data_IF_752897409144
#
_entry.id   IF_752897409144
#
_cell.length_a   1.000
_cell.length_b   1.000
_cell.length_c   1.000
_cell.angle_alpha   90.00
_cell.angle_beta   90.00
_cell.angle_gamma   90.00
#
_symmetry.space_group_name_H-M   'P 1'
#
loop_
_entity.id
_entity.type
_entity.pdbx_description
1 polymer ?
#
# COMPACT_ATOMS: atom_id res chain seq x y z
N UNK A 1 -30.12 -2.37 2.81
CA UNK A 1 -28.90 -2.12 4.32
C UNK A 1 -28.43 -3.66 4.42
N UNK A 2 -27.66 -3.96 3.72
CA UNK A 2 -26.60 -5.00 4.42
C UNK A 2 -25.78 -5.61 3.15
N UNK A 3 -25.66 -5.85 2.05
CA UNK A 3 -25.00 -6.20 1.38
C UNK A 3 -23.97 -6.17 0.07
N UNK A 4 -24.25 -4.64 0.21
CA UNK A 4 -23.04 -3.79 -0.96
C UNK A 4 -21.91 -3.54 -0.17
N UNK A 5 -21.80 -3.62 1.55
CA UNK A 5 -21.05 -2.86 2.44
C UNK A 5 -19.78 -4.23 2.53
N UNK A 6 -20.22 -5.77 2.72
CA UNK A 6 -19.15 -6.84 2.72
C UNK A 6 -18.68 -7.29 1.27
N UNK A 7 -19.45 -6.93 0.12
CA UNK A 7 -18.47 -6.83 -0.78
C UNK A 7 -17.81 -6.33 -1.91
N UNK A 8 -17.58 -5.04 -0.84
CA UNK A 8 -16.71 -4.25 -1.55
C UNK A 8 -15.19 -3.82 -0.39
N UNK A 9 -15.79 -4.65 0.87
CA UNK A 9 -14.59 -5.02 2.23
C UNK A 9 -13.93 -6.22 1.81
N UNK A 10 -14.38 -7.14 0.68
CA UNK A 10 -14.00 -8.46 0.12
C UNK A 10 -13.24 -8.16 -0.95
N UNK A 11 -13.67 -7.27 -1.91
CA UNK A 11 -12.89 -7.06 -3.05
C UNK A 11 -11.74 -6.18 -2.71
N UNK A 12 -11.34 -5.01 -1.58
CA UNK A 12 -10.40 -4.94 -1.05
C UNK A 12 -9.57 -6.02 -0.62
N UNK A 13 -9.71 -7.12 0.23
CA UNK A 13 -9.08 -8.41 0.79
C UNK A 13 -8.44 -8.97 0.15
N UNK A 14 -8.88 -9.22 -0.65
CA UNK A 14 -8.68 -9.72 -2.15
C UNK A 14 -7.59 -8.99 -2.41
N UNK A 15 -7.73 -7.70 -3.04
CA UNK A 15 -6.72 -6.79 -3.73
C UNK A 15 -5.65 -7.13 -3.00
N UNK A 16 -5.61 -6.83 -1.44
CA UNK A 16 -5.01 -6.24 -0.43
C UNK A 16 -4.02 -8.51 -0.30
N UNK A 17 -4.32 -8.86 -0.55
CA UNK A 17 -3.57 -10.82 -0.21
C UNK A 17 -3.17 -11.00 -1.38
N UNK A 18 -3.68 -10.59 -2.67
CA UNK A 18 -3.00 -11.30 -4.11
C UNK A 18 -1.84 -9.62 -4.51
N UNK A 19 -2.28 -8.97 -4.51
CA UNK A 19 -1.62 -7.65 -5.37
C UNK A 19 -0.58 -7.08 -4.35
N UNK A 20 -0.88 -6.15 -3.50
CA UNK A 20 -0.35 -5.93 -2.16
C UNK A 20 0.85 -6.21 -1.63
N UNK A 21 0.26 -8.08 -1.25
CA UNK A 21 1.58 -8.39 -0.62
C UNK A 21 2.61 -8.56 -1.67
N UNK A 22 2.65 -8.73 -2.87
CA UNK A 22 3.49 -9.21 -4.01
C UNK A 22 4.14 -7.29 -4.43
N UNK A 23 3.26 -6.54 -4.10
CA UNK A 23 4.08 -5.12 -4.34
C UNK A 23 5.27 -4.88 -3.18
N UNK A 24 4.13 -5.03 -1.89
CA UNK A 24 5.20 -4.19 -0.82
C UNK A 24 6.43 -5.73 -0.83
N UNK A 25 6.51 -7.09 -0.98
CA UNK A 25 7.20 -7.57 -0.92
C UNK A 25 8.24 -7.51 -1.95
N UNK A 26 8.00 -6.70 -3.20
CA UNK A 26 8.72 -6.63 -4.18
C UNK A 26 9.70 -5.24 -4.01
N UNK A 27 9.09 -3.88 -3.60
CA UNK A 27 9.33 -3.20 -3.36
C UNK A 27 10.01 -2.45 -1.46
N UNK A 28 10.03 -3.86 -1.01
CA UNK A 28 10.84 -3.98 0.70
C UNK A 28 12.39 -3.96 0.11
N UNK A 29 12.76 -5.14 -1.19
CA UNK A 29 14.22 -5.44 -1.18
C UNK A 29 14.97 -4.02 -2.18
N UNK A 30 14.31 -3.10 -2.65
CA UNK A 30 14.71 -2.17 -2.83
C UNK A 30 15.32 -0.90 -1.63
N UNK A 31 13.83 -1.14 -1.26
CA UNK A 31 13.99 0.05 -0.03
C UNK A 31 14.87 0.25 0.92
N UNK A 32 15.19 -1.51 1.53
CA UNK A 32 16.36 -1.40 2.38
C UNK A 32 17.84 -0.35 1.80
N UNK A 33 18.24 -1.02 0.60
CA UNK A 33 19.53 -0.36 0.37
C UNK A 33 19.25 1.06 -0.07
N UNK A 34 18.34 1.55 -0.23
CA UNK A 34 17.87 3.09 -0.76
C UNK A 34 18.10 3.66 0.63
N UNK A 35 17.34 3.30 1.51
CA UNK A 35 17.39 3.77 2.68
C UNK A 35 18.73 3.68 3.67
N UNK A 36 19.40 3.14 3.09
CA UNK A 36 21.33 3.06 4.09
C UNK A 36 22.00 4.19 3.05
N UNK A 37 21.47 4.60 1.81
CA UNK A 37 22.17 5.44 0.82
C UNK A 37 21.57 6.48 1.17
N UNK A 38 20.33 6.59 1.66
CA UNK A 38 19.27 8.19 1.54
C UNK A 38 20.14 9.36 2.90
N UNK A 39 21.18 8.49 3.59
CA UNK A 39 21.80 9.56 4.68
C UNK A 39 22.95 9.99 4.03
N UNK A 40 23.76 9.14 2.64
CA UNK A 40 24.54 9.55 2.31
C UNK A 40 24.47 10.72 1.00
N UNK A 41 23.14 10.44 0.62
CA UNK A 41 22.65 11.33 -0.74
C UNK A 41 21.71 11.43 -0.66
N UNK A 42 21.63 13.03 -0.42
CA UNK A 42 19.73 13.39 0.08
C UNK A 42 19.09 13.90 -1.48
N UNK A 43 19.37 13.22 -2.30
CA UNK A 43 18.75 13.37 -4.19
C UNK A 43 18.04 11.79 -4.48
N UNK A 44 18.09 10.54 -3.10
CA UNK A 44 17.49 9.41 -3.26
C UNK A 44 16.35 9.50 -2.27
N UNK A 45 16.34 10.76 -1.32
CA UNK A 45 15.21 10.82 -0.61
C UNK A 45 13.44 10.79 -1.42
N UNK A 46 13.42 11.10 -2.69
CA UNK A 46 12.48 10.90 -3.38
C UNK A 46 12.09 9.84 -3.53
N UNK A 47 13.14 8.92 -3.89
CA UNK A 47 13.32 7.39 -4.43
C UNK A 47 12.43 6.56 -2.99
N UNK A 48 13.52 6.80 -2.16
CA UNK A 48 13.21 6.39 -0.39
C UNK A 48 11.02 6.45 -0.63
N UNK A 49 10.69 7.69 -0.66
CA UNK A 49 9.68 8.15 -0.55
C UNK A 49 8.40 7.10 -1.26
N UNK A 50 8.68 7.59 -2.71
CA UNK A 50 7.75 6.44 -3.28
C UNK A 50 7.80 4.79 -3.18
N UNK A 51 9.24 4.44 -2.30
CA UNK A 51 9.35 2.83 -2.35
C UNK A 51 8.40 2.92 -0.82
N UNK A 52 8.75 3.49 0.08
CA UNK A 52 7.53 3.82 1.16
C UNK A 52 6.75 3.59 0.97
N UNK A 53 6.27 4.48 -0.42
CA UNK A 53 4.59 4.67 -0.19
C UNK A 53 3.78 3.21 -0.93
N UNK A 54 4.57 2.69 -1.77
CA UNK A 54 4.70 1.01 -2.33
C UNK A 54 4.18 0.32 -1.47
N UNK A 55 5.31 0.42 -0.07
CA UNK A 55 5.27 -0.57 0.58
C UNK A 55 3.84 -0.52 2.08
N UNK A 56 3.90 0.75 1.75
CA UNK A 56 2.48 1.15 2.68
C UNK A 56 0.79 1.35 1.95
N UNK A 57 1.04 0.63 0.85
CA UNK A 57 -0.07 0.46 0.00
C UNK A 57 -1.22 -0.86 0.61
N UNK A 58 -0.19 -2.06 0.89
CA UNK A 58 -1.42 -2.59 1.55
C UNK A 58 -2.11 -1.82 3.15
N UNK A 59 -1.16 -1.12 3.41
CA UNK A 59 -1.88 -0.08 4.96
C UNK A 59 -3.02 0.47 4.69
N UNK A 60 -2.79 1.09 3.30
CA UNK A 60 -4.11 1.64 2.69
C UNK A 60 -5.30 1.40 2.09
N UNK A 61 -5.06 -0.25 1.71
CA UNK A 61 -6.03 -1.18 1.17
C UNK A 61 -6.63 -1.51 3.07
N UNK A 62 -5.69 -1.86 4.02
CA UNK A 62 -6.81 -2.51 4.93
C UNK A 62 -7.62 -1.19 6.06
N UNK A 63 -6.84 0.03 5.67
CA UNK A 63 -8.06 1.16 6.29
C UNK A 63 -9.27 1.42 5.42
N UNK A 64 -8.97 1.74 3.74
CA UNK A 64 -10.46 1.69 3.11
C UNK A 64 -11.13 0.63 3.59
N UNK A 65 -10.69 -0.65 3.53
CA UNK A 65 -11.63 -1.68 4.08
C UNK A 65 -12.11 -1.55 5.02
N UNK A 66 -11.35 -1.34 6.68
CA UNK A 66 -12.02 -1.24 7.65
C UNK A 66 -12.83 -0.12 8.04
N UNK A 67 -12.56 0.93 7.59
CA UNK A 67 -13.80 2.24 6.97
C UNK A 67 -14.97 2.04 6.33
N UNK A 68 -14.96 1.10 5.48
CA UNK A 68 -15.58 0.82 4.56
C UNK A 68 -16.20 2.09 3.47
N UNK A 69 -15.11 2.34 2.64
CA UNK A 69 -15.57 3.52 2.31
C UNK A 69 -15.90 3.22 0.37
N UNK A 70 -16.62 3.31 0.28
CA UNK A 70 -17.52 3.12 -1.21
C UNK A 70 -17.07 4.05 -2.09
N UNK A 71 -16.78 3.18 -3.58
CA UNK A 71 -15.71 4.06 -4.67
C UNK A 71 -17.06 5.51 -5.29
N UNK A 72 -18.07 5.61 -4.35
CA UNK A 72 -18.89 6.30 -4.91
C UNK A 72 -18.00 7.71 -4.56
N UNK A 73 -17.30 7.85 -3.84
CA UNK A 73 -16.51 9.08 -3.47
C UNK A 73 -15.22 9.20 -3.96
N UNK A 74 -15.18 8.66 -5.00
CA UNK A 74 -13.84 9.13 -6.30
C UNK A 74 -14.08 9.53 -7.45
#
# INVERSE_FOLDING_TARGET
MADGNVVYGLFWLILLALISYWVACFCFFPYIIVSVLTPCIPALKPISDILLAGIMFPYKCSDNMVHMRSYDSI
#
